data_IF_041157430298
#
_entry.id   IF_041157430298
#
_cell.length_a   1.000
_cell.length_b   1.000
_cell.length_c   1.000
_cell.angle_alpha   90.00
_cell.angle_beta   90.00
_cell.angle_gamma   90.00
#
_symmetry.space_group_name_H-M   'P 1'
#
loop_
_entity.id
_entity.type
_entity.pdbx_description
1 polymer ?
#
# COMPACT_ATOMS: atom_id res chain seq x y z
N UNK A 1 -16.27 2.92 -5.28
CA UNK A 1 -14.88 3.23 -5.42
C UNK A 1 -14.30 4.73 -5.73
N UNK A 2 -14.68 5.77 -5.10
CA UNK A 2 -14.22 7.03 -5.29
C UNK A 2 -13.47 7.08 -3.64
N UNK A 3 -14.06 6.56 -2.09
CA UNK A 3 -13.70 7.39 -1.12
C UNK A 3 -11.87 6.54 -1.08
N UNK A 4 -11.54 6.12 -1.83
CA UNK A 4 -10.19 6.04 -1.57
C UNK A 4 -9.02 6.27 -2.50
N UNK A 5 -9.45 7.08 -3.41
CA UNK A 5 -8.86 8.10 -4.49
C UNK A 5 -8.83 9.19 -4.00
N UNK A 6 -9.92 10.00 -3.15
CA UNK A 6 -10.29 11.19 -1.96
C UNK A 6 -9.00 11.29 -1.25
N UNK A 7 -9.25 9.83 -0.56
CA UNK A 7 -7.75 9.83 1.06
C UNK A 7 -6.39 9.92 0.62
N UNK A 8 -6.39 9.14 -0.44
CA UNK A 8 -5.45 9.24 -1.08
C UNK A 8 -4.44 10.60 -1.61
N UNK A 9 -5.33 11.24 -2.10
CA UNK A 9 -5.52 13.01 -2.32
C UNK A 9 -4.75 13.55 -1.21
N UNK A 10 -5.80 13.39 -0.27
CA UNK A 10 -6.11 14.05 1.26
C UNK A 10 -4.89 13.82 1.74
N UNK A 11 -4.42 12.76 1.88
CA UNK A 11 -2.58 12.09 2.02
C UNK A 11 -1.23 12.86 1.49
N UNK A 12 -2.03 13.11 0.06
CA UNK A 12 -1.13 14.13 -0.44
C UNK A 12 -0.63 15.10 -0.47
N UNK A 13 -2.10 15.81 0.27
CA UNK A 13 -1.77 16.87 0.61
C UNK A 13 -1.04 17.34 1.93
N UNK A 14 -1.54 16.38 2.43
CA UNK A 14 -0.59 15.95 4.06
C UNK A 14 0.94 15.82 4.22
N UNK A 15 1.57 15.30 3.28
CA UNK A 15 2.75 14.80 2.46
C UNK A 15 3.24 15.98 1.86
N UNK A 16 2.34 17.05 1.53
CA UNK A 16 3.10 18.16 0.78
C UNK A 16 2.99 19.46 1.97
N UNK A 17 2.83 19.46 3.06
CA UNK A 17 2.30 20.06 3.71
C UNK A 17 3.92 19.82 4.94
N UNK A 18 3.78 18.48 5.58
CA UNK A 18 4.97 18.03 6.14
C UNK A 18 5.20 16.28 5.82
N UNK A 19 6.26 16.70 4.86
CA UNK A 19 7.02 15.19 4.15
C UNK A 19 7.48 14.66 4.65
N UNK A 20 7.98 14.84 6.64
CA UNK A 20 8.65 14.04 7.47
C UNK A 20 7.88 13.18 8.54
N UNK A 21 6.10 13.25 8.50
CA UNK A 21 5.51 12.71 9.17
C UNK A 21 5.18 11.49 8.36
N UNK A 22 5.77 10.10 9.17
CA UNK A 22 5.84 8.76 8.40
C UNK A 22 4.56 8.13 8.85
N UNK A 23 3.54 8.89 9.58
CA UNK A 23 2.28 8.41 10.00
C UNK A 23 1.34 8.81 8.38
N UNK A 24 1.87 9.70 7.80
CA UNK A 24 0.95 10.02 6.59
C UNK A 24 1.42 9.52 5.66
N UNK A 25 2.52 8.75 5.20
CA UNK A 25 3.04 7.88 4.46
C UNK A 25 2.35 6.37 5.19
N UNK A 26 2.34 6.06 6.01
CA UNK A 26 1.69 5.17 6.32
C UNK A 26 0.06 4.82 5.76
N UNK A 27 -0.88 5.94 6.26
CA UNK A 27 -1.81 5.83 5.79
C UNK A 27 -2.35 5.86 4.42
N UNK A 28 -1.35 6.80 3.34
CA UNK A 28 -1.45 6.92 2.05
C UNK A 28 -1.11 4.93 1.68
N UNK A 29 0.10 4.70 2.00
CA UNK A 29 0.31 2.88 1.85
C UNK A 29 -0.99 2.31 2.05
N UNK A 30 -1.77 2.42 3.25
CA UNK A 30 -2.87 1.69 3.97
C UNK A 30 -4.10 1.86 2.39
N UNK A 31 -4.20 2.83 2.22
CA UNK A 31 -5.41 3.29 1.45
C UNK A 31 -5.05 2.64 0.30
N UNK A 32 -3.94 2.79 -0.43
CA UNK A 32 -3.35 2.22 -1.56
C UNK A 32 -3.52 0.49 -1.71
N UNK A 33 -3.55 -0.05 -0.58
CA UNK A 33 -3.51 -1.30 -0.48
C UNK A 33 -4.62 -1.90 -0.74
N UNK A 34 -5.92 -1.11 -0.03
CA UNK A 34 -7.20 -1.31 0.29
C UNK A 34 -7.90 -0.84 -1.08
N UNK A 35 -7.50 0.33 -1.45
CA UNK A 35 -8.19 0.40 -3.44
C UNK A 35 -8.07 -0.85 -3.93
N UNK A 36 -6.55 -1.85 -4.12
CA UNK A 36 -6.72 -3.02 -4.68
C UNK A 36 -7.71 -4.15 -4.25
N UNK A 37 -8.41 -4.14 -3.14
CA UNK A 37 -9.41 -4.62 -2.88
C UNK A 37 -10.61 -4.69 -3.15
N UNK A 38 -10.77 -3.51 -3.38
CA UNK A 38 -12.32 -2.88 -3.84
C UNK A 38 -11.88 -3.13 -5.72
N UNK A 39 -11.13 -2.68 -6.26
CA UNK A 39 -10.78 -2.51 -7.72
C UNK A 39 -9.99 -3.94 -8.24
N UNK A 40 -10.87 -5.18 -8.29
CA UNK A 40 -10.80 -6.43 -9.11
C UNK A 40 -9.04 -6.32 -9.57
N UNK A 41 -8.07 -6.84 -9.12
CA UNK A 41 -7.00 -7.77 -10.07
C UNK A 41 -6.53 -7.26 -11.15
N UNK A 42 -6.53 -5.78 -11.33
CA UNK A 42 -5.60 -5.15 -12.99
C UNK A 42 -4.22 -4.45 -12.38
N UNK A 43 -4.31 -3.59 -11.32
CA UNK A 43 -3.41 -2.98 -11.84
C UNK A 43 -2.34 -3.57 -10.64
N UNK A 44 -0.93 -4.18 -11.32
CA UNK A 44 0.35 -4.61 -10.63
C UNK A 44 0.82 -3.41 -10.31
N UNK A 45 0.44 -1.85 -10.20
CA UNK A 45 1.47 -0.90 -10.15
C UNK A 45 0.84 -0.33 -9.23
N UNK A 46 -0.39 -0.55 -8.03
CA UNK A 46 -0.69 -0.08 -6.90
C UNK A 46 -0.26 -0.59 -6.06
N UNK A 47 0.20 -1.65 -5.74
CA UNK A 47 1.13 -2.54 -5.05
C UNK A 47 2.58 -2.23 -4.73
N UNK A 48 2.83 -1.51 -5.80
CA UNK A 48 4.39 -1.19 -5.80
C UNK A 48 4.50 -0.25 -4.85
N UNK A 49 3.45 1.07 -5.23
CA UNK A 49 2.93 2.38 -4.85
C UNK A 49 2.98 2.12 -3.23
N UNK A 50 2.09 0.98 -2.80
CA UNK A 50 1.72 0.91 -1.30
C UNK A 50 3.50 0.42 -0.48
N UNK A 51 3.64 -0.77 -1.45
CA UNK A 51 5.15 -1.21 -0.71
C UNK A 51 6.23 0.14 -0.46
N UNK A 52 6.50 0.92 -1.39
CA UNK A 52 7.47 2.57 -1.67
C UNK A 52 6.53 3.19 -0.37
N UNK A 53 5.60 3.65 -0.06
CA UNK A 53 4.62 4.26 1.26
C UNK A 53 5.23 3.91 2.18
N UNK A 54 4.72 2.76 2.64
CA UNK A 54 5.50 1.71 3.29
C UNK A 54 6.57 1.80 3.92
N UNK A 55 7.89 1.56 2.89
CA UNK A 55 9.05 2.10 3.26
C UNK A 55 9.57 3.19 3.47
N UNK A 56 9.15 4.00 3.08
CA UNK A 56 9.33 5.78 3.13
C UNK A 56 8.52 5.73 4.81
N UNK A 57 7.59 5.45 5.02
CA UNK A 57 7.15 5.52 6.53
C UNK A 57 8.20 4.96 7.69
N UNK A 58 9.09 3.61 7.18
CA UNK A 58 9.77 3.11 8.53
C UNK A 58 11.16 3.81 8.18
N UNK A 59 11.52 4.42 6.43
CA UNK A 59 12.29 4.78 6.64
C UNK A 59 12.24 6.61 7.73
N UNK A 60 11.40 7.05 7.64
CA UNK A 60 11.23 7.99 8.19
C UNK A 60 10.46 7.88 9.99
N UNK A 61 9.75 6.99 10.24
CA UNK A 61 10.14 6.54 11.48
C UNK A 61 9.64 4.79 11.55
N UNK A 62 11.59 4.64 11.99
CA UNK A 62 12.05 3.58 12.54
C UNK A 62 10.97 2.31 13.70
N UNK A 63 10.03 3.19 14.13
CA UNK A 63 9.62 2.70 15.22
C UNK A 63 7.96 2.47 15.25
N UNK A 64 7.71 2.56 14.05
CA UNK A 64 6.43 2.85 13.47
C UNK A 64 5.87 0.85 12.97
N UNK A 65 5.26 0.50 14.26
CA UNK A 65 5.23 -0.95 14.19
C UNK A 65 3.85 -1.27 13.27
N UNK A 66 3.26 -0.46 13.02
CA UNK A 66 2.33 -0.83 12.20
C UNK A 66 2.35 -0.66 10.38
N UNK A 67 3.64 -0.29 10.06
CA UNK A 67 4.50 0.04 9.04
C UNK A 67 4.86 -1.24 8.36
N UNK A 68 5.29 -2.03 9.34
CA UNK A 68 6.04 -3.69 8.95
C UNK A 68 4.60 -4.28 9.38
N UNK A 69 3.53 -4.40 9.69
CA UNK A 69 2.78 -5.30 9.77
C UNK A 69 1.87 -5.53 8.74
N UNK A 70 1.69 -3.79 8.18
CA UNK A 70 1.16 -3.26 6.81
C UNK A 70 1.94 -4.02 5.64
N UNK A 71 3.41 -3.98 5.55
CA UNK A 71 4.36 -4.59 4.55
C UNK A 71 4.29 -5.63 4.71
N UNK A 72 4.34 -6.45 5.21
CA UNK A 72 4.53 -7.61 5.58
C UNK A 72 3.49 -8.15 5.02
N UNK A 73 2.26 -7.71 5.68
CA UNK A 73 0.39 -8.55 5.02
C UNK A 73 0.31 -8.21 3.26
N UNK A 74 1.17 -6.76 3.07
CA UNK A 74 0.66 -6.87 1.47
C UNK A 74 1.59 -7.66 0.75
N UNK A 75 3.03 -7.49 1.29
CA UNK A 75 4.16 -9.05 0.35
C UNK A 75 3.64 -10.49 0.87
N UNK A 76 2.99 -10.81 1.94
CA UNK A 76 2.36 -11.96 1.63
C UNK A 76 1.25 -11.85 0.79
N UNK A 77 0.09 -11.12 0.38
CA UNK A 77 -0.62 -10.54 -0.74
C UNK A 77 0.11 -11.01 -1.80
N UNK A 78 1.28 -10.36 -2.79
CA UNK A 78 2.30 -10.66 -3.43
C UNK A 78 2.57 -11.66 -3.67
N UNK A 79 2.53 -12.45 -2.27
CA UNK A 79 3.61 -13.97 -3.10
C UNK A 79 2.09 -14.95 -3.28
N UNK A 80 1.01 -14.89 -2.06
CA UNK A 80 -0.47 -15.61 -2.85
C UNK A 80 -0.95 -15.21 -4.19
N UNK A 81 -0.57 -13.93 -4.62
CA UNK A 81 -0.96 -13.80 -5.81
C UNK A 81 0.07 -14.41 -7.40
N UNK A 82 1.09 -14.61 -6.64
CA UNK A 82 2.49 -15.08 -7.59
C UNK A 82 2.02 -16.83 -7.87
N UNK A 83 1.89 -17.01 -6.30
CA UNK A 83 1.24 -18.72 -6.27
C UNK A 83 -0.25 -18.93 -7.30
N UNK A 84 -1.15 -18.28 -6.74
CA UNK A 84 -2.19 -18.21 -7.26
C UNK A 84 -1.96 -18.13 -9.52
N UNK A 85 -1.31 -17.34 -9.79
CA UNK A 85 -1.18 -17.07 -11.37
C UNK A 85 -0.17 -18.17 -11.54
N UNK A 86 0.54 -18.64 -10.76
CA UNK A 86 1.16 -20.06 -11.19
C UNK A 86 0.36 -21.24 -11.53
N UNK A 87 -0.27 -21.06 -10.48
CA UNK A 87 -1.41 -22.52 -10.14
C UNK A 87 -2.56 -22.47 -10.73
N UNK A 88 -2.92 -21.64 -11.59
CA UNK A 88 -4.53 -20.91 -12.22
C UNK A 88 -4.12 -20.80 -13.67
N UNK A 89 -3.37 -21.63 -14.23
CA UNK A 89 -3.10 -22.32 -15.86
C UNK A 89 -3.11 -23.74 -15.80
N UNK A 90 -3.98 -24.41 -14.63
CA UNK A 90 -3.75 -26.28 -14.96
C UNK A 90 -5.21 -26.46 -14.96
N UNK A 91 -5.81 -25.88 -16.43
CA UNK A 91 -7.30 -26.16 -16.63
C UNK A 91 -7.11 -26.14 -18.04
#
# INVERSE_FOLDING_TARGET
>A
MGEYDIAVTDYNQEIQIDPNTGDAHLRRGENQSMQKLGICYQETNGKEKALTDFNKAIKLDPNLKNAYKKRGKEQQIQIQRIYMRKHRFIY
#
